data_IF_093696660873
#
_entry.id   IF_093696660873
#
_cell.length_a   1.000
_cell.length_b   1.000
_cell.length_c   1.000
_cell.angle_alpha   90.00
_cell.angle_beta   90.00
_cell.angle_gamma   90.00
#
_symmetry.space_group_name_H-M   'P 1'
#
loop_
_entity.id
_entity.type
_entity.pdbx_description
1 polymer ?
#
# COMPACT_ATOMS: atom_id res chain seq x y z
N UNK A 1 23.57 18.15 -40.89
CA UNK A 1 22.03 18.33 -40.35
C UNK A 1 21.17 16.96 -40.89
N UNK A 2 21.24 16.06 -42.20
CA UNK A 2 20.78 15.18 -42.44
C UNK A 2 20.85 14.04 -41.31
N UNK A 3 22.49 13.74 -41.20
CA UNK A 3 22.29 12.72 -40.20
C UNK A 3 21.86 12.57 -39.07
N UNK A 4 21.64 13.56 -38.35
CA UNK A 4 21.27 13.77 -37.01
C UNK A 4 19.40 13.94 -36.93
N UNK A 5 18.97 14.31 -38.03
CA UNK A 5 17.76 14.15 -38.25
C UNK A 5 17.56 13.01 -38.36
N UNK A 6 18.20 11.85 -39.61
CA UNK A 6 18.00 10.04 -39.60
C UNK A 6 18.45 9.98 -38.39
N UNK A 7 19.70 10.08 -37.58
CA UNK A 7 19.52 9.48 -36.21
C UNK A 7 18.83 10.07 -34.98
N UNK A 8 17.90 11.14 -35.28
CA UNK A 8 16.91 10.99 -34.34
C UNK A 8 15.33 10.28 -35.33
N UNK A 9 15.62 10.00 -36.07
CA UNK A 9 14.03 9.05 -36.50
C UNK A 9 14.29 7.65 -35.96
N UNK A 10 15.78 7.39 -36.22
CA UNK A 10 16.17 6.14 -35.41
C UNK A 10 16.29 5.96 -34.04
N UNK A 11 16.23 6.86 -33.34
CA UNK A 11 16.28 6.76 -31.52
C UNK A 11 15.01 6.45 -31.12
N UNK A 12 14.18 7.58 -31.91
CA UNK A 12 12.53 7.66 -31.80
C UNK A 12 11.53 6.23 -31.70
N UNK A 13 12.16 5.44 -32.67
CA UNK A 13 11.65 4.59 -32.88
C UNK A 13 12.16 3.33 -31.91
N UNK A 14 13.32 3.65 -30.70
CA UNK A 14 13.45 2.91 -29.46
C UNK A 14 12.78 3.93 -28.56
N UNK A 15 11.82 4.84 -29.02
CA UNK A 15 10.70 5.10 -27.90
C UNK A 15 12.26 6.00 -27.03
N UNK A 16 13.07 6.88 -28.13
CA UNK A 16 13.47 7.97 -27.11
C UNK A 16 13.49 9.75 -27.96
N UNK A 17 12.50 10.40 -27.06
CA UNK A 17 12.92 11.43 -27.87
C UNK A 17 13.84 12.69 -27.56
N UNK A 18 14.64 13.24 -28.71
CA UNK A 18 15.30 13.87 -28.80
C UNK A 18 14.78 15.88 -28.96
N UNK A 19 14.89 16.28 -28.20
CA UNK A 19 14.34 17.42 -28.10
C UNK A 19 15.47 18.88 -28.49
N UNK A 20 16.70 18.35 -28.70
CA UNK A 20 17.80 19.12 -29.37
C UNK A 20 18.55 18.43 -30.36
N UNK A 21 18.55 18.75 -31.60
CA UNK A 21 19.10 17.58 -32.74
C UNK A 21 20.57 17.04 -32.14
N UNK A 22 21.14 18.70 -31.71
CA UNK A 22 22.76 18.76 -31.27
C UNK A 22 22.97 17.71 -30.12
N UNK A 23 22.31 17.74 -29.41
CA UNK A 23 21.93 16.38 -28.62
C UNK A 23 22.76 14.92 -28.41
N UNK A 24 22.53 14.63 -29.99
CA UNK A 24 22.66 13.19 -30.37
C UNK A 24 24.25 13.10 -30.24
N UNK A 25 25.12 14.41 -30.58
CA UNK A 25 26.49 13.97 -30.87
C UNK A 25 27.22 14.22 -29.06
N UNK A 26 26.53 14.73 -28.42
CA UNK A 26 27.14 15.05 -26.98
C UNK A 26 26.55 13.65 -26.26
N UNK A 27 25.91 12.92 -26.76
CA UNK A 27 25.00 11.58 -25.98
C UNK A 27 26.27 10.84 -26.18
N UNK A 28 26.89 11.07 -27.65
CA UNK A 28 27.58 9.91 -28.09
C UNK A 28 29.10 9.91 -27.35
N UNK A 29 29.69 11.10 -26.87
CA UNK A 29 30.80 11.53 -26.74
C UNK A 29 30.58 11.17 -25.10
N UNK A 30 30.15 10.90 -24.15
CA UNK A 30 29.93 11.20 -22.90
C UNK A 30 30.35 10.07 -22.37
N UNK A 31 31.21 10.03 -20.87
CA UNK A 31 31.79 8.89 -20.52
C UNK A 31 31.31 8.56 -19.24
N UNK A 32 30.31 9.62 -18.17
CA UNK A 32 29.76 9.68 -17.55
C UNK A 32 28.62 10.12 -17.56
N UNK A 33 27.54 9.08 -16.66
CA UNK A 33 25.90 9.72 -17.06
C UNK A 33 25.16 9.96 -15.81
N UNK A 34 25.20 11.08 -14.45
CA UNK A 34 24.27 10.95 -13.82
C UNK A 34 22.40 11.36 -14.28
N UNK A 35 21.97 9.97 -13.73
CA UNK A 35 20.11 9.92 -14.05
C UNK A 35 19.91 10.15 -12.13
N UNK A 36 18.57 10.53 -12.64
CA UNK A 36 17.74 10.20 -11.37
C UNK A 36 17.13 8.65 -11.05
N UNK A 37 17.16 8.01 -10.05
CA UNK A 37 16.81 6.60 -10.09
C UNK A 37 15.07 6.43 -10.25
N UNK A 38 14.42 7.48 -9.58
CA UNK A 38 12.88 7.25 -8.93
C UNK A 38 11.83 7.87 -10.59
N UNK A 39 11.68 6.72 -11.41
CA UNK A 39 10.67 7.54 -12.77
C UNK A 39 11.77 7.75 -14.03
N UNK A 40 12.92 7.10 -13.50
CA UNK A 40 13.82 6.98 -14.31
C UNK A 40 14.49 6.13 -15.15
N UNK A 41 14.95 5.57 -13.92
CA UNK A 41 15.89 3.75 -13.96
C UNK A 41 14.78 2.58 -13.58
N UNK A 42 13.99 3.23 -12.70
CA UNK A 42 13.13 2.11 -12.34
C UNK A 42 11.30 2.64 -12.76
N UNK A 43 10.78 1.83 -12.92
CA UNK A 43 9.43 1.72 -13.55
C UNK A 43 8.37 2.42 -12.35
N UNK A 44 7.79 3.79 -12.29
CA UNK A 44 6.88 4.19 -11.43
C UNK A 44 5.28 3.02 -11.01
N UNK A 45 5.81 2.01 -11.09
CA UNK A 45 4.84 1.01 -10.73
C UNK A 45 5.40 0.36 -9.20
N UNK A 46 4.48 0.07 -8.22
CA UNK A 46 4.03 -0.47 -7.03
C UNK A 46 3.56 -1.91 -7.03
N UNK A 47 4.23 -2.93 -6.67
CA UNK A 47 3.26 -4.15 -6.60
C UNK A 47 3.12 -4.71 -5.35
N UNK A 48 2.14 -5.03 -5.00
CA UNK A 48 1.82 -5.68 -3.86
C UNK A 48 2.19 -7.20 -3.74
N UNK A 49 3.26 -7.21 -3.06
CA UNK A 49 3.83 -8.87 -3.68
C UNK A 49 3.00 -9.50 -2.24
N UNK A 50 3.30 -9.46 -1.32
CA UNK A 50 2.44 -10.30 -0.09
C UNK A 50 1.36 -9.79 0.73
N UNK A 51 0.21 -10.42 0.67
CA UNK A 51 -0.44 -9.78 2.16
C UNK A 51 0.03 -10.41 3.32
N UNK A 52 0.49 -10.65 4.30
CA UNK A 52 1.31 -11.94 5.23
C UNK A 52 0.60 -11.56 6.61
N UNK A 53 0.23 -12.47 7.64
CA UNK A 53 -0.25 -12.52 8.74
C UNK A 53 1.24 -11.95 9.91
N UNK A 54 1.24 -12.19 11.00
CA UNK A 54 2.37 -11.66 12.01
C UNK A 54 2.90 -12.82 12.21
N UNK A 55 2.90 -13.93 11.66
CA UNK A 55 3.83 -15.10 11.31
C UNK A 55 4.57 -15.13 10.09
N UNK A 56 4.42 -14.51 9.08
CA UNK A 56 4.98 -14.31 7.43
C UNK A 56 4.13 -15.29 6.60
N UNK A 57 2.96 -15.61 7.32
CA UNK A 57 1.70 -16.55 6.44
C UNK A 57 0.98 -15.94 5.46
N UNK A 58 0.90 -16.26 4.19
CA UNK A 58 -0.17 -15.60 3.50
C UNK A 58 -1.68 -15.51 3.85
N UNK A 59 -2.29 -14.40 3.99
CA UNK A 59 -3.59 -14.13 4.59
C UNK A 59 -4.33 -13.33 3.63
N UNK A 60 -5.40 -13.62 3.30
CA UNK A 60 -6.43 -12.71 2.32
C UNK A 60 -7.05 -11.78 3.31
N UNK A 61 -7.19 -12.22 4.49
CA UNK A 61 -7.87 -11.26 5.12
C UNK A 61 -7.24 -9.92 5.73
N UNK A 62 -6.05 -9.95 5.28
CA UNK A 62 -5.55 -8.99 5.96
C UNK A 62 -5.47 -7.95 4.32
N UNK A 63 -5.56 -8.76 3.32
CA UNK A 63 -5.47 -8.36 2.09
C UNK A 63 -7.06 -7.55 1.39
N UNK A 64 -7.81 -7.94 2.28
CA UNK A 64 -9.14 -7.79 2.02
C UNK A 64 -9.15 -6.22 3.48
N UNK A 65 -8.74 -6.13 4.23
CA UNK A 65 -8.78 -4.92 5.19
C UNK A 65 -7.88 -4.03 4.05
N UNK A 66 -6.55 -4.00 3.92
CA UNK A 66 -6.02 -3.41 3.23
C UNK A 66 -6.84 -2.46 2.23
N UNK A 67 -7.60 -3.33 1.50
CA UNK A 67 -8.79 -2.87 0.35
C UNK A 67 -9.75 -2.02 0.70
N UNK A 68 -10.03 -2.25 2.13
CA UNK A 68 -11.12 -1.40 2.15
C UNK A 68 -10.45 -0.09 2.73
N UNK A 69 -9.32 0.10 3.32
CA UNK A 69 -9.18 1.23 3.64
C UNK A 69 -8.59 2.03 2.15
N UNK A 70 -7.68 1.41 1.05
CA UNK A 70 -6.76 2.04 0.23
C UNK A 70 -8.36 2.06 -0.91
N UNK A 71 -9.19 1.79 -0.87
CA UNK A 71 -10.44 2.11 -1.86
C UNK A 71 -11.70 3.33 -0.99
N UNK A 72 -11.69 2.89 -0.12
CA UNK A 72 -12.70 3.91 0.63
C UNK A 72 -12.43 5.31 1.19
N UNK A 73 -10.97 5.42 0.88
CA UNK A 73 -10.49 6.87 1.10
C UNK A 73 -10.84 7.86 0.51
N UNK A 74 -10.82 9.02 0.39
CA UNK A 74 -11.33 10.23 -0.60
C UNK A 74 -9.60 10.39 -0.76
N UNK A 75 -9.67 11.10 -1.90
CA UNK A 75 -8.41 12.05 -2.04
C UNK A 75 -7.92 10.75 -3.51
N UNK A 76 -6.90 11.83 -4.05
CA UNK A 76 -5.87 10.51 -5.13
C UNK A 76 -5.26 9.23 -4.91
N UNK A 77 -5.61 8.32 -5.24
CA UNK A 77 -5.20 6.93 -4.71
C UNK A 77 -3.42 7.25 -4.99
N UNK A 78 -2.99 6.93 -3.88
CA UNK A 78 -1.57 6.39 -4.76
C UNK A 78 -0.71 5.31 -5.33
N UNK A 79 0.18 4.95 -5.15
CA UNK A 79 0.79 4.01 -5.80
C UNK A 79 0.93 2.64 -4.88
N UNK A 80 0.72 2.80 -3.90
CA UNK A 80 0.39 1.98 -2.75
C UNK A 80 -1.02 1.55 -2.73
N UNK A 81 -2.18 2.40 -2.84
CA UNK A 81 -3.78 2.23 -3.00
C UNK A 81 -3.94 1.35 -3.64
N UNK A 82 -3.26 2.16 -5.22
CA UNK A 82 -3.43 1.22 -6.62
C UNK A 82 -3.36 -0.19 -6.55
N UNK A 83 -1.88 -0.59 -5.77
CA UNK A 83 -1.11 -1.82 -6.16
C UNK A 83 -2.47 -2.52 -5.24
N UNK A 84 -2.80 -2.57 -3.64
CA UNK A 84 -3.40 -3.12 -3.40
C UNK A 84 -4.92 -3.30 -3.87
N UNK A 85 -5.27 -2.30 -4.72
CA UNK A 85 -6.86 -2.56 -5.69
C UNK A 85 -6.45 -3.48 -6.40
N UNK A 86 -5.03 -3.44 -7.28
CA UNK A 86 -5.17 -4.14 -8.37
C UNK A 86 -4.77 -5.70 -7.98
N UNK A 87 -3.58 -6.18 -6.96
CA UNK A 87 -3.91 -7.20 -6.04
C UNK A 87 -5.50 -7.69 -5.76
N UNK A 88 -6.30 -7.30 -5.21
CA UNK A 88 -7.47 -7.80 -4.79
C UNK A 88 -8.57 -8.05 -5.66
N UNK A 89 -8.64 -7.12 -6.72
CA UNK A 89 -9.22 -7.85 -8.22
C UNK A 89 -8.42 -8.44 -9.18
N UNK A 90 -7.41 -9.32 -8.51
CA UNK A 90 -6.74 -10.45 -9.30
C UNK A 90 -7.60 -11.67 -8.37
N UNK A 91 -6.83 -11.28 -7.02
CA UNK A 91 -7.29 -12.42 -6.31
C UNK A 91 -9.13 -12.71 -6.02
N UNK A 92 -9.89 -11.69 -5.77
CA UNK A 92 -11.12 -11.72 -6.12
C UNK A 92 -12.01 -12.45 -7.02
N UNK A 93 -10.88 -13.21 -8.63
CA UNK A 93 -11.70 -13.90 -9.15
C UNK A 93 -11.28 -15.43 -8.56
N UNK A 94 -10.89 -15.69 -7.96
CA UNK A 94 -10.04 -17.11 -7.38
C UNK A 94 -10.94 -16.90 -5.67
N UNK A 95 -10.97 -16.17 -5.06
CA UNK A 95 -11.05 -16.22 -3.44
C UNK A 95 -12.49 -15.42 -3.19
N UNK A 96 -13.69 -16.01 -2.51
CA UNK A 96 -14.55 -15.34 -2.33
C UNK A 96 -14.41 -14.09 -0.88
N UNK A 97 -13.20 -14.12 -0.17
CA UNK A 97 -13.39 -13.36 0.98
C UNK A 97 -12.81 -11.97 0.26
N UNK A 98 -12.23 -11.57 -0.66
CA UNK A 98 -12.07 -10.63 -1.10
C UNK A 98 -12.93 -10.01 -2.26
N UNK A 99 -14.02 -10.78 -2.72
CA UNK A 99 -14.84 -10.55 -3.89
C UNK A 99 -15.60 -9.57 -3.30
N UNK A 100 -16.29 -8.51 -4.31
CA UNK A 100 -17.15 -8.01 -4.47
C UNK A 100 -17.40 -6.68 -2.71
N UNK A 101 -16.18 -6.31 -2.44
CA UNK A 101 -15.84 -5.49 -1.88
C UNK A 101 -16.62 -4.55 -1.27
N UNK A 102 -16.66 -3.62 -2.36
CA UNK A 102 -16.76 -2.34 -2.81
C UNK A 102 -18.56 -2.22 -2.84
N UNK A 103 -19.42 -3.32 -3.05
CA UNK A 103 -21.07 -3.37 -3.01
C UNK A 103 -21.08 -3.85 -1.32
N UNK A 104 -19.96 -5.00 -0.38
CA UNK A 104 -20.62 -5.47 0.15
C UNK A 104 -20.01 -4.25 1.68
N UNK A 105 -19.64 -3.14 1.79
CA UNK A 105 -19.38 -2.13 2.45
C UNK A 105 -19.52 -0.77 1.52
N UNK A 106 -19.80 -0.16 2.58
CA UNK A 106 -20.02 1.23 2.28
C UNK A 106 -19.35 2.33 3.60
N UNK A 107 -18.89 3.12 3.14
CA UNK A 107 -17.81 4.69 3.67
C UNK A 107 -18.46 4.93 4.53
N UNK A 108 -18.42 5.53 6.11
CA UNK A 108 -19.25 5.90 7.09
C UNK A 108 -18.39 7.12 7.20
N UNK A 109 -16.82 6.90 7.62
CA UNK A 109 -16.17 8.24 7.45
C UNK A 109 -15.01 8.02 7.10
N UNK A 110 -14.16 8.85 7.74
CA UNK A 110 -12.75 8.58 7.38
C UNK A 110 -11.66 9.37 8.15
N UNK A 111 -10.58 8.79 9.02
CA UNK A 111 -9.28 9.89 9.61
C UNK A 111 -8.31 9.84 8.07
N UNK A 112 -7.86 11.02 8.10
CA UNK A 112 -7.32 11.44 6.77
C UNK A 112 -5.59 10.91 6.98
N UNK A 113 -4.55 10.94 6.26
CA UNK A 113 -3.63 10.60 5.98
C UNK A 113 -2.90 11.62 6.84
N UNK A 114 -2.07 11.95 7.89
CA UNK A 114 -1.28 12.86 8.94
C UNK A 114 0.33 12.06 8.53
N UNK A 115 1.37 13.36 8.40
CA UNK A 115 2.40 12.84 8.34
C UNK A 115 3.10 12.76 9.86
N UNK A 116 2.41 13.16 10.78
CA UNK A 116 3.07 13.09 12.45
C UNK A 116 2.56 11.77 12.98
N UNK A 117 1.53 11.44 12.30
CA UNK A 117 0.94 10.15 12.61
C UNK A 117 1.42 8.77 11.75
N UNK A 118 0.96 9.15 10.51
CA UNK A 118 2.18 8.25 9.27
C UNK A 118 1.29 7.01 9.20
N UNK A 119 -0.59 7.23 9.47
CA UNK A 119 -1.43 6.50 9.20
C UNK A 119 -2.28 7.01 9.22
N UNK A 120 -3.33 6.38 8.28
CA UNK A 120 -4.47 6.99 7.98
C UNK A 120 -5.86 5.67 7.97
N UNK A 121 -7.14 5.69 8.61
CA UNK A 121 -8.36 4.95 8.88
C UNK A 121 -9.21 5.62 8.23
N UNK A 122 -9.98 4.53 8.04
CA UNK A 122 -11.08 4.69 7.13
C UNK A 122 -12.41 4.02 7.85
N UNK A 123 -13.21 4.38 8.61
CA UNK A 123 -14.75 3.89 8.73
C UNK A 123 -15.56 3.41 7.85
N UNK A 124 -15.71 1.81 8.16
CA UNK A 124 -16.78 1.11 6.75
C UNK A 124 -17.80 0.59 7.58
N UNK A 125 -18.94 0.34 7.41
CA UNK A 125 -19.66 -0.86 7.47
C UNK A 125 -20.66 -1.80 6.37
N UNK A 126 -20.45 -3.14 6.73
CA UNK A 126 -20.99 -3.82 5.99
C UNK A 126 -22.77 -3.80 6.24
N UNK A 127 -23.22 -4.89 4.96
CA UNK A 127 -24.12 -5.24 4.69
C UNK A 127 -25.26 -5.57 5.86
N UNK A 128 -24.11 -6.57 6.68
CA UNK A 128 -25.07 -6.73 8.18
C UNK A 128 -25.02 -5.67 9.32
N UNK A 129 -24.68 -4.49 8.73
CA UNK A 129 -24.65 -3.38 10.11
C UNK A 129 -23.39 -3.28 11.02
N UNK A 130 -22.43 -4.40 10.82
CA UNK A 130 -21.54 -4.00 11.71
C UNK A 130 -20.59 -3.07 11.04
N UNK A 131 -20.18 -2.36 12.02
CA UNK A 131 -19.32 -1.03 11.83
C UNK A 131 -17.91 -1.37 11.91
N UNK A 132 -17.05 -1.21 11.43
CA UNK A 132 -15.31 -1.32 11.81
C UNK A 132 -14.63 0.20 11.02
N UNK A 133 -13.71 0.33 11.88
CA UNK A 133 -12.09 1.22 11.75
C UNK A 133 -11.31 0.21 10.96
N UNK A 134 -11.18 0.36 9.95
CA UNK A 134 -9.58 -0.02 9.14
C UNK A 134 -8.42 0.95 9.13
N UNK A 135 -7.67 0.72 9.41
CA UNK A 135 -6.11 1.58 9.83
C UNK A 135 -4.90 0.83 9.19
N UNK A 136 -4.55 1.77 8.20
CA UNK A 136 -3.14 1.49 7.38
C UNK A 136 -2.07 2.45 7.58
N UNK A 137 -0.99 1.87 7.72
CA UNK A 137 0.64 2.72 8.09
C UNK A 137 1.78 2.55 8.02
N UNK A 138 2.41 3.32 8.45
CA UNK A 138 4.18 2.24 9.32
C UNK A 138 3.69 1.31 10.03
N UNK A 139 4.57 0.42 10.33
CA UNK A 139 4.40 -0.84 10.73
C UNK A 139 4.80 -0.16 12.32
N UNK A 140 5.96 0.41 12.82
CA UNK A 140 5.79 1.03 13.96
C UNK A 140 4.59 1.88 14.75
N UNK A 141 4.09 2.69 14.10
CA UNK A 141 2.79 3.26 14.03
C UNK A 141 1.71 2.20 14.56
N UNK A 142 1.56 1.28 13.38
CA UNK A 142 0.65 0.55 13.99
C UNK A 142 0.42 -0.14 15.06
N UNK A 143 1.63 -1.09 15.51
CA UNK A 143 1.99 -1.48 16.67
C UNK A 143 1.64 -0.97 17.82
N UNK A 144 2.75 0.23 17.90
CA UNK A 144 1.98 1.66 19.03
C UNK A 144 0.51 1.89 19.21
N UNK A 145 -0.34 1.76 18.51
CA UNK A 145 -1.97 1.66 18.49
C UNK A 145 -2.84 0.07 19.00
N UNK A 146 -1.96 -0.66 18.34
CA UNK A 146 -2.61 -1.79 18.34
C UNK A 146 -2.05 -2.75 20.22
N UNK A 147 -3.27 -3.76 20.80
CA UNK A 147 -3.10 -3.78 22.17
C UNK A 147 -3.72 -5.51 21.76
N UNK A 148 -3.70 -6.10 20.77
CA UNK A 148 -3.94 -7.61 20.22
C UNK A 148 -3.23 -7.65 18.78
N UNK A 149 -3.35 -8.49 18.07
CA UNK A 149 -3.05 -9.03 16.85
C UNK A 149 -4.15 -10.23 16.31
N UNK A 150 -4.55 -10.55 15.24
CA UNK A 150 -4.88 -11.39 14.49
C UNK A 150 -4.49 -12.60 14.13
N UNK A 151 -4.21 -13.80 14.44
CA UNK A 151 -3.78 -14.88 13.81
C UNK A 151 -4.95 -16.03 13.24
N UNK A 152 -4.81 -16.24 12.83
CA UNK A 152 -5.82 -17.50 11.72
C UNK A 152 -7.42 -17.34 12.44
N UNK A 153 -8.14 -16.11 12.57
CA UNK A 153 -8.94 -15.66 13.20
C UNK A 153 -9.28 -15.98 14.75
N UNK A 154 -7.98 -16.00 15.59
CA UNK A 154 -8.19 -16.07 16.81
C UNK A 154 -7.61 -14.53 17.10
N UNK A 155 -8.06 -13.99 18.19
CA UNK A 155 -7.34 -12.47 18.17
C UNK A 155 -6.35 -12.78 19.88
N UNK A 156 -5.57 -12.54 19.92
CA UNK A 156 -4.54 -12.46 21.17
C UNK A 156 -3.94 -11.11 21.47
N UNK A 157 -3.02 -11.14 22.84
CA UNK A 157 -2.68 -10.37 23.02
C UNK A 157 -1.33 -9.67 22.22
N UNK A 158 -1.21 -8.36 22.26
CA UNK A 158 0.24 -7.84 21.47
C UNK A 158 1.32 -7.65 22.90
N UNK A 159 1.78 -9.18 23.31
CA UNK A 159 2.52 -9.39 24.05
C UNK A 159 4.18 -8.83 23.84
N UNK A 160 5.03 -8.37 23.93
CA UNK A 160 6.46 -7.88 23.72
C UNK A 160 7.42 -8.87 22.87
N UNK A 161 7.06 -10.38 23.32
CA UNK A 161 7.59 -11.46 22.49
C UNK A 161 6.91 -11.26 21.11
N UNK A 162 5.75 -11.20 20.81
CA UNK A 162 4.72 -10.71 19.62
C UNK A 162 5.59 -10.04 18.80
N UNK A 163 5.55 -8.92 19.38
CA UNK A 163 6.07 -7.49 18.95
C UNK A 163 7.63 -7.85 18.64
N UNK A 164 8.47 -8.38 18.98
CA UNK A 164 9.93 -8.60 18.37
C UNK A 164 9.83 -9.64 17.14
N UNK A 165 8.93 -10.41 17.40
CA UNK A 165 8.85 -11.62 16.22
C UNK A 165 8.10 -10.74 14.91
N UNK A 166 7.08 -9.91 15.49
CA UNK A 166 6.89 -9.13 14.17
C UNK A 166 7.58 -8.45 13.44
N UNK A 167 8.69 -7.69 14.45
CA UNK A 167 9.66 -6.87 13.79
C UNK A 167 10.96 -7.47 13.45
N UNK A 168 10.95 -8.97 13.37
CA UNK A 168 12.00 -9.73 13.37
C UNK A 168 11.78 -10.28 11.76
N UNK A 169 10.80 -10.56 11.58
CA UNK A 169 10.04 -10.70 10.16
C UNK A 169 10.20 -9.51 8.95
N UNK A 170 9.87 -8.79 9.76
CA UNK A 170 9.75 -7.21 8.62
C UNK A 170 11.05 -6.98 8.72
N UNK A 171 11.93 -7.08 9.33
CA UNK A 171 13.73 -7.18 9.15
C UNK A 171 13.97 -7.75 7.74
N UNK A 172 13.82 -9.37 7.82
CA UNK A 172 14.35 -9.72 6.91
C UNK A 172 13.63 -9.72 5.80
N UNK A 173 12.20 -9.24 5.37
CA UNK A 173 11.71 -8.92 4.52
C UNK A 173 12.26 -7.35 3.87
N UNK A 174 12.60 -6.76 4.80
CA UNK A 174 13.37 -5.26 4.29
C UNK A 174 14.69 -5.75 3.89
N UNK A 175 15.56 -6.49 4.37
CA UNK A 175 16.73 -7.33 3.82
C UNK A 175 16.88 -7.32 2.55
N UNK A 176 15.16 -8.34 1.90
CA UNK A 176 15.06 -8.64 0.54
C UNK A 176 14.74 -7.22 -0.34
N UNK A 177 14.56 -6.33 0.63
CA UNK A 177 14.17 -4.97 -0.14
C UNK A 177 12.89 -4.88 -0.64
N UNK A 178 11.90 -5.56 0.22
CA UNK A 178 10.78 -5.13 0.32
C UNK A 178 10.21 -4.06 1.18
N UNK A 179 9.35 -3.36 1.13
CA UNK A 179 8.74 -2.45 1.91
C UNK A 179 7.24 -2.82 2.72
N UNK A 180 7.29 -2.72 4.08
CA UNK A 180 6.06 -3.47 4.52
C UNK A 180 5.36 -2.28 5.34
N UNK A 181 3.77 -2.38 5.36
CA UNK A 181 2.70 -1.56 5.70
C UNK A 181 1.89 -2.34 6.77
N UNK A 182 1.83 -1.63 8.22
CA UNK A 182 0.93 -2.58 8.81
C UNK A 182 -0.23 -2.15 8.87
N UNK A 183 -0.96 -3.47 8.46
CA UNK A 183 -2.86 -2.88 9.18
C UNK A 183 -3.41 -3.17 9.91
N UNK A 184 -4.40 -2.84 10.44
CA UNK A 184 -4.68 -2.95 11.74
C UNK A 184 -6.65 -2.56 11.57
N UNK A 185 -7.09 -3.21 12.75
CA UNK A 185 -8.59 -2.83 12.90
C UNK A 185 -9.30 -2.68 14.20
N UNK A 186 -10.64 -2.19 14.19
CA UNK A 186 -10.98 -2.04 15.41
C UNK A 186 -12.63 -2.53 15.31
N UNK A 187 -13.17 -3.05 15.35
CA UNK A 187 -14.28 -3.90 14.94
C UNK A 187 -15.88 -3.27 16.04
N UNK A 188 -16.94 -3.68 15.68
CA UNK A 188 -18.27 -3.08 17.04
C UNK A 188 -18.20 -1.75 17.62
N UNK A 189 -17.93 -0.66 16.54
CA UNK A 189 -18.39 0.45 16.60
C UNK A 189 -19.92 0.82 16.23
N UNK A 190 -19.98 1.96 17.03
CA UNK A 190 -21.51 2.36 16.40
C UNK A 190 -21.53 3.48 15.22
N UNK A 191 -22.02 3.50 14.41
CA UNK A 191 -22.37 4.12 13.11
C UNK A 191 -23.01 5.76 13.22
N UNK A 192 -23.33 5.88 14.06
CA UNK A 192 -23.44 7.13 14.84
C UNK A 192 -22.44 7.97 15.89
N UNK A 193 -21.43 7.19 16.15
CA UNK A 193 -20.21 7.69 16.97
C UNK A 193 -19.77 8.80 15.97
N UNK A 194 -18.98 9.65 16.55
CA UNK A 194 -18.13 10.83 16.21
C UNK A 194 -16.67 10.62 15.96
N UNK A 195 -16.02 9.71 14.69
CA UNK A 195 -14.64 9.58 15.06
C UNK A 195 -13.92 10.53 15.02
N UNK A 196 -12.95 9.95 15.71
CA UNK A 196 -11.32 11.04 16.05
C UNK A 196 -10.22 10.63 16.14
N UNK A 197 -9.09 10.67 15.66
CA UNK A 197 -7.59 10.52 16.50
C UNK A 197 -7.56 9.42 17.47
N UNK A 198 -8.21 9.94 18.41
CA UNK A 198 -8.08 9.31 19.71
C UNK A 198 -8.88 7.44 19.36
N UNK A 199 -9.30 7.77 18.72
CA UNK A 199 -10.32 6.38 18.43
C UNK A 199 -9.03 4.88 17.77
N UNK A 200 -8.09 5.74 17.00
CA UNK A 200 -7.15 4.71 16.73
C UNK A 200 -5.96 4.45 17.73
N UNK A 201 -6.84 3.45 18.51
CA UNK A 201 -6.29 3.04 19.91
C UNK A 201 -6.82 1.68 19.94
N UNK A 202 -6.26 0.62 20.97
CA UNK A 202 -6.65 -0.55 21.12
C UNK A 202 -7.16 -1.41 20.08
N UNK A 203 -6.57 -1.67 18.72
CA UNK A 203 -6.66 -1.35 17.53
C UNK A 203 -5.87 -3.32 17.71
N UNK A 204 -6.59 -4.18 16.54
CA UNK A 204 -6.53 -5.33 16.71
C UNK A 204 -5.59 -5.63 15.44
#
# INVERSE_FOLDING_TARGET
TASLAKGSIIMAKEKVVIKKLNAIQDLGAIDILCTDKTGTLTQDEIVLEYPLDIHGDLDLSVLRRAYLNSYFQTGLKNLMDRAIISRTEREAKKHDIVRDLDQTFHKIDELPFDFERRRMSVIVQDTDGFVSMVTKGALEEMLSVSNYVEYKGDIIPLTDDVREEVLAEVAQLNEQGLRVLGVSYKSQLNENDVFSVEDESDMI
#
